data_IF_140781458659
#
_entry.id   IF_140781458659
#
_cell.length_a   1.000
_cell.length_b   1.000
_cell.length_c   1.000
_cell.angle_alpha   90.00
_cell.angle_beta   90.00
_cell.angle_gamma   90.00
#
_symmetry.space_group_name_H-M   'P 1'
#
loop_
_entity.id
_entity.type
_entity.pdbx_description
1 polymer ?
#
# COMPACT_ATOMS: atom_id res chain seq x y z
N UNK A 1 -21.03 -5.30 -11.08
CA UNK A 1 -21.05 -4.57 -9.95
C UNK A 1 -21.14 -5.23 -9.01
N UNK A 2 -19.37 -6.37 -8.71
CA UNK A 2 -19.12 -7.23 -7.60
C UNK A 2 -18.64 -6.92 -6.39
N UNK A 3 -19.98 -7.31 -5.56
CA UNK A 3 -19.90 -7.05 -3.84
C UNK A 3 -18.64 -7.73 -3.64
N UNK A 4 -17.85 -7.34 -3.07
CA UNK A 4 -16.65 -7.48 -2.14
C UNK A 4 -17.12 -8.46 -0.46
N UNK A 5 -17.49 -9.96 -1.18
CA UNK A 5 -18.46 -10.79 -0.39
C UNK A 5 -17.07 -11.12 0.52
N UNK A 6 -17.06 -11.06 1.85
CA UNK A 6 -16.72 -11.50 2.80
C UNK A 6 -17.28 -12.95 2.72
N UNK A 7 -16.70 -14.19 2.75
CA UNK A 7 -16.47 -15.44 2.81
C UNK A 7 -15.46 -15.66 3.88
N UNK A 8 -16.00 -16.24 5.07
CA UNK A 8 -15.30 -16.48 6.59
C UNK A 8 -14.18 -15.37 6.57
N UNK A 9 -14.34 -14.58 6.47
CA UNK A 9 -13.30 -13.12 6.95
C UNK A 9 -12.12 -12.36 5.13
N UNK A 10 -12.03 -13.14 4.35
CA UNK A 10 -11.38 -13.02 3.56
C UNK A 10 -11.82 -13.16 2.11
N UNK A 11 -11.21 -11.78 1.33
CA UNK A 11 -12.18 -11.52 -0.13
C UNK A 11 -11.02 -11.99 -1.15
N UNK A 12 -12.21 -12.97 -1.57
CA UNK A 12 -11.99 -14.31 -2.51
C UNK A 12 -11.44 -12.98 -3.80
N UNK A 13 -11.24 -11.96 -4.39
CA UNK A 13 -10.39 -11.70 -4.61
C UNK A 13 -8.96 -11.17 -4.46
N UNK A 14 -9.09 -11.41 -2.96
CA UNK A 14 -7.69 -11.05 -2.86
C UNK A 14 -6.97 -12.27 -2.25
N UNK A 15 -7.51 -13.39 -2.39
CA UNK A 15 -7.20 -14.95 -2.51
C UNK A 15 -6.42 -15.88 -3.41
N UNK A 16 -5.68 -16.51 -2.91
CA UNK A 16 -4.22 -17.07 -3.54
C UNK A 16 -3.01 -16.64 -4.26
N UNK A 17 -2.08 -17.18 -4.02
CA UNK A 17 -0.87 -17.01 -4.75
C UNK A 17 -0.89 -15.72 -5.78
N UNK A 18 0.30 -15.10 -6.05
CA UNK A 18 0.66 -14.56 -7.15
C UNK A 18 1.13 -15.35 -8.51
N UNK A 19 1.39 -15.79 -9.56
CA UNK A 19 2.24 -16.28 -10.31
C UNK A 19 3.33 -15.99 -10.84
N UNK A 20 3.71 -14.73 -9.77
CA UNK A 20 5.68 -14.64 -9.39
C UNK A 20 5.31 -14.20 -8.22
N UNK A 21 7.36 -14.18 -8.13
CA UNK A 21 7.28 -13.70 -6.93
C UNK A 21 7.93 -12.03 -7.12
N UNK A 22 7.73 -11.61 -5.78
CA UNK A 22 8.36 -10.25 -6.16
C UNK A 22 9.35 -10.00 -4.48
N UNK A 23 9.73 -8.57 -4.02
CA UNK A 23 10.46 -8.23 -2.94
C UNK A 23 10.23 -6.77 -2.50
N UNK A 24 10.79 -6.28 -1.67
CA UNK A 24 10.96 -4.74 -1.46
C UNK A 24 12.37 -3.91 -1.36
N UNK A 25 12.28 -2.81 -1.73
CA UNK A 25 13.73 -2.58 -1.08
C UNK A 25 12.54 -1.09 -0.19
N UNK A 26 13.68 -0.63 0.69
CA UNK A 26 12.98 0.25 1.41
C UNK A 26 14.27 1.68 1.06
N UNK A 27 13.29 2.95 0.67
CA UNK A 27 14.20 4.17 0.40
C UNK A 27 13.90 5.05 1.69
N UNK A 28 14.91 5.34 2.48
CA UNK A 28 14.81 6.69 3.61
C UNK A 28 14.47 7.85 2.96
N UNK A 29 13.90 7.93 3.98
CA UNK A 29 13.18 9.55 3.61
C UNK A 29 13.79 10.24 4.95
N UNK A 30 14.80 11.04 4.60
CA UNK A 30 15.17 12.20 5.88
C UNK A 30 14.58 13.41 6.29
N UNK A 31 14.22 13.82 7.31
CA UNK A 31 13.97 14.89 7.99
C UNK A 31 15.08 15.60 8.07
N UNK A 32 15.72 16.60 7.16
CA UNK A 32 16.72 17.48 7.11
C UNK A 32 16.93 18.21 8.20
N UNK A 33 16.04 18.62 9.02
CA UNK A 33 16.47 19.59 10.27
C UNK A 33 16.61 18.84 11.61
N UNK A 34 16.08 17.58 11.94
CA UNK A 34 16.49 16.54 12.90
C UNK A 34 17.57 15.68 12.37
N UNK A 35 18.52 16.19 10.90
CA UNK A 35 19.29 15.39 10.46
C UNK A 35 18.63 13.35 10.59
N UNK A 36 18.23 13.28 10.72
CA UNK A 36 17.55 11.85 10.41
C UNK A 36 16.54 11.09 9.57
N UNK A 37 16.67 9.91 9.55
CA UNK A 37 15.76 9.21 8.67
C UNK A 37 14.41 8.99 9.68
N UNK A 38 13.76 9.48 9.19
CA UNK A 38 12.19 9.49 10.21
C UNK A 38 11.00 8.33 9.41
N UNK A 39 11.45 8.08 8.31
CA UNK A 39 10.17 7.27 7.22
C UNK A 39 11.25 6.58 6.30
N UNK A 40 10.78 4.90 5.66
CA UNK A 40 11.47 4.70 4.67
C UNK A 40 9.82 4.13 3.73
N UNK A 41 10.36 4.56 2.27
CA UNK A 41 9.20 4.10 1.32
C UNK A 41 9.68 2.61 0.80
N UNK A 42 8.38 2.02 0.84
CA UNK A 42 8.41 0.54 0.67
C UNK A 42 8.59 0.83 -0.94
N UNK A 43 9.20 0.09 -1.72
CA UNK A 43 9.33 0.01 -3.48
C UNK A 43 9.79 -1.40 -3.77
N UNK A 44 8.54 -2.18 -4.55
CA UNK A 44 8.52 -3.33 -5.34
C UNK A 44 9.53 -3.60 -6.06
N UNK A 45 10.68 -4.47 -6.01
CA UNK A 45 11.63 -5.21 -6.57
C UNK A 45 11.26 -6.71 -7.39
N UNK A 46 11.84 -6.88 -8.03
CA UNK A 46 12.41 -8.56 -8.54
C UNK A 46 13.03 -8.91 -7.19
N UNK A 47 12.87 -10.28 -7.01
CA UNK A 47 13.50 -11.12 -6.36
C UNK A 47 15.19 -10.95 -6.09
N UNK A 48 15.58 -10.98 -7.65
CA UNK A 48 17.29 -10.90 -7.70
C UNK A 48 17.72 -9.46 -7.94
N UNK A 49 16.85 -8.08 -7.44
CA UNK A 49 17.03 -6.83 -7.68
C UNK A 49 16.45 -6.59 -9.31
N UNK A 50 15.37 -6.80 -9.57
CA UNK A 50 15.00 -6.55 -11.05
C UNK A 50 14.02 -5.43 -10.37
N UNK A 51 13.93 -4.48 -11.61
CA UNK A 51 13.37 -3.00 -11.68
C UNK A 51 11.77 -3.63 -10.93
N UNK A 52 11.02 -2.13 -10.36
CA UNK A 52 9.58 -2.16 -10.28
C UNK A 52 8.37 -2.34 -11.24
N UNK A 53 9.19 -2.07 -12.42
CA UNK A 53 8.19 -2.26 -13.84
C UNK A 53 8.58 -3.74 -14.30
N UNK A 54 9.47 -4.71 -14.05
CA UNK A 54 9.92 -5.67 -14.39
C UNK A 54 8.42 -6.72 -13.92
N UNK A 55 7.90 -6.34 -12.22
CA UNK A 55 7.17 -7.11 -11.46
C UNK A 55 5.70 -6.41 -12.10
N UNK A 56 5.52 -5.35 -11.98
CA UNK A 56 4.11 -4.49 -12.25
C UNK A 56 3.66 -4.60 -13.64
N UNK A 57 4.64 -5.07 -14.65
CA UNK A 57 4.33 -5.45 -15.93
C UNK A 57 3.49 -7.00 -15.99
N UNK A 58 4.01 -7.96 -15.21
CA UNK A 58 2.99 -8.82 -14.73
C UNK A 58 1.63 -8.55 -14.05
N UNK A 59 1.14 -7.64 -13.75
CA UNK A 59 -0.18 -7.53 -12.59
C UNK A 59 -1.30 -7.34 -14.08
N UNK A 60 -1.92 -7.97 -14.27
CA UNK A 60 -3.25 -8.27 -15.12
C UNK A 60 -4.37 -7.44 -13.86
N UNK A 61 -5.43 -6.97 -14.70
CA UNK A 61 -6.31 -6.48 -13.79
C UNK A 61 -6.92 -7.27 -13.06
N UNK A 62 -6.85 -8.67 -13.41
CA UNK A 62 -7.62 -9.59 -12.66
C UNK A 62 -6.41 -9.75 -11.38
N UNK A 63 -5.60 -9.38 -11.69
CA UNK A 63 -4.40 -9.92 -9.81
C UNK A 63 -4.38 -8.20 -9.46
N UNK A 64 -4.68 -7.21 -9.81
CA UNK A 64 -4.69 -5.98 -9.16
C UNK A 64 -4.68 -5.75 -8.13
N UNK A 65 -5.84 -6.21 -8.04
CA UNK A 65 -6.41 -6.34 -6.03
C UNK A 65 -5.22 -7.27 -5.31
N UNK A 66 -5.56 -8.63 -5.81
CA UNK A 66 -4.29 -9.16 -4.74
C UNK A 66 -2.61 -8.79 -4.51
N UNK A 67 -1.79 -8.04 -5.73
CA UNK A 67 -1.12 -7.69 -5.77
C UNK A 67 -1.19 -6.55 -4.94
N UNK A 68 -1.68 -5.70 -5.19
CA UNK A 68 -1.83 -4.18 -3.96
C UNK A 68 -1.90 -4.68 -2.48
N UNK A 69 -3.04 -5.81 -2.29
CA UNK A 69 -2.66 -6.18 -0.76
C UNK A 69 -1.52 -7.21 -0.30
N UNK A 70 -0.82 -7.78 -1.71
CA UNK A 70 0.33 -8.65 -1.44
C UNK A 70 1.23 -7.72 -1.28
N UNK A 71 1.52 -6.30 -1.76
CA UNK A 71 2.69 -5.80 -1.36
C UNK A 71 2.76 -4.83 -0.10
N UNK A 72 1.07 -4.58 0.47
CA UNK A 72 1.10 -4.20 2.00
C UNK A 72 1.88 -4.85 2.85
N UNK A 73 1.19 -6.25 2.51
CA UNK A 73 1.67 -7.13 3.95
C UNK A 73 2.95 -7.82 3.90
N UNK A 74 3.38 -7.92 2.50
CA UNK A 74 5.08 -8.01 2.48
C UNK A 74 5.97 -6.71 2.94
N UNK A 75 5.50 -5.23 2.38
CA UNK A 75 6.11 -4.10 3.13
C UNK A 75 6.48 -4.42 4.26
N UNK A 76 5.47 -4.66 5.45
CA UNK A 76 5.33 -4.39 6.41
C UNK A 76 6.06 -6.27 7.48
N UNK A 77 5.86 -7.21 6.79
CA UNK A 77 6.98 -8.31 7.13
C UNK A 77 8.28 -8.09 7.42
N UNK A 78 8.53 -7.84 6.06
CA UNK A 78 9.98 -7.35 5.80
C UNK A 78 10.51 -6.20 6.59
N UNK A 79 9.47 -5.02 6.99
CA UNK A 79 10.42 -3.72 7.76
C UNK A 79 10.60 -4.37 8.54
N UNK A 80 9.57 -5.29 9.52
CA UNK A 80 9.64 -6.18 10.92
C UNK A 80 11.01 -6.56 10.92
N UNK A 81 11.00 -7.86 10.39
CA UNK A 81 12.27 -8.39 9.66
C UNK A 81 13.54 -7.79 10.12
N UNK A 82 13.39 -6.69 8.98
CA UNK A 82 14.36 -5.82 9.10
C UNK A 82 14.91 -4.81 10.67
N UNK A 83 13.71 -5.34 11.40
CA UNK A 83 14.42 -4.14 12.88
C UNK A 83 14.14 -3.19 12.86
N UNK A 84 13.04 -1.97 11.85
CA UNK A 84 12.87 -1.01 11.39
C UNK A 84 11.88 -0.08 12.24
N UNK A 85 12.23 0.85 12.98
CA UNK A 85 12.02 1.78 14.16
C UNK A 85 11.04 3.11 13.27
N UNK A 86 11.41 3.27 12.09
CA UNK A 86 11.10 4.72 11.54
C UNK A 86 9.34 4.07 10.96
N UNK A 87 8.98 5.18 10.67
CA UNK A 87 7.43 5.32 9.79
C UNK A 87 7.71 4.43 8.68
N UNK A 88 6.57 3.48 7.85
CA UNK A 88 6.70 2.94 6.74
C UNK A 88 5.68 3.45 5.66
N UNK A 89 6.19 3.95 4.60
CA UNK A 89 5.12 4.62 3.48
C UNK A 89 5.13 3.49 2.26
N UNK A 90 3.82 3.22 1.94
CA UNK A 90 3.48 2.17 1.49
C UNK A 90 2.71 2.85 -0.08
N UNK A 91 2.98 2.96 -1.21
CA UNK A 91 2.14 2.72 -2.34
C UNK A 91 0.74 1.72 -1.98
N UNK A 92 -0.28 2.87 -2.65
CA UNK A 92 -1.45 1.89 -2.97
C UNK A 92 -2.56 2.40 -4.01
N UNK A 93 -3.23 1.52 -4.65
CA UNK A 93 -3.58 1.86 -5.13
C UNK A 93 -5.46 2.17 -5.25
N UNK A 94 -5.96 3.31 -5.26
CA UNK A 94 -6.70 3.55 -4.73
C UNK A 94 -8.15 3.12 -5.46
N UNK A 95 -8.16 2.82 -7.14
CA UNK A 95 -9.12 2.12 -7.45
C UNK A 95 -9.28 0.27 -7.57
N UNK A 96 -8.18 -0.49 -7.21
CA UNK A 96 -8.09 -1.14 -6.44
C UNK A 96 -8.63 -1.14 -5.21
N UNK A 97 -8.94 -0.79 -4.21
CA UNK A 97 -9.81 -0.51 -2.74
C UNK A 97 -11.28 -0.42 -3.70
N UNK A 98 -12.07 -1.38 -3.40
CA UNK A 98 -13.09 -1.36 -3.39
C UNK A 98 -14.03 -1.31 -2.24
N UNK A 99 -13.91 -1.80 -1.08
CA UNK A 99 -14.71 -1.35 0.43
C UNK A 99 -13.34 -1.31 1.37
N UNK A 100 -12.95 0.38 2.00
CA UNK A 100 -12.02 0.40 2.03
C UNK A 100 -11.89 -0.88 4.01
N UNK A 101 -13.07 -1.02 4.63
CA UNK A 101 -13.21 -1.53 5.82
C UNK A 101 -12.75 -3.05 5.16
N UNK A 102 -13.29 -3.62 4.38
CA UNK A 102 -12.83 -4.97 3.78
C UNK A 102 -11.41 -5.03 3.50
N UNK A 103 -11.12 -4.33 2.92
CA UNK A 103 -9.76 -4.36 2.15
C UNK A 103 -8.83 -4.22 2.78
N UNK A 104 -8.69 -3.43 4.14
CA UNK A 104 -7.72 -3.06 4.68
C UNK A 104 -7.41 -4.25 6.06
N UNK A 105 -8.36 -5.20 6.14
CA UNK A 105 -8.00 -6.42 6.95
C UNK A 105 -6.87 -6.97 7.26
N UNK A 106 -6.30 -7.34 5.98
CA UNK A 106 -5.33 -8.47 5.58
C UNK A 106 -3.98 -7.59 6.40
N UNK A 107 -4.05 -6.17 5.75
CA UNK A 107 -2.53 -4.78 6.38
C UNK A 107 -3.23 -4.89 8.15
N UNK A 108 -4.36 -4.81 8.67
CA UNK A 108 -4.29 -5.11 10.01
C UNK A 108 -4.31 -6.25 10.93
N UNK A 109 -4.31 -7.45 10.17
CA UNK A 109 -3.64 -8.65 10.37
C UNK A 109 -2.37 -8.67 10.23
N UNK A 110 -1.31 -8.34 9.64
CA UNK A 110 -0.05 -8.62 9.87
C UNK A 110 0.62 -7.59 10.52
N UNK A 111 0.07 -6.47 10.48
CA UNK A 111 0.09 -5.32 11.44
C UNK A 111 0.11 -5.40 13.36
N UNK A 112 -0.84 -6.34 13.37
CA UNK A 112 -1.04 -6.93 14.73
C UNK A 112 0.09 -8.50 14.98
N UNK A 113 -0.12 -9.00 13.81
CA UNK A 113 0.80 -10.02 14.24
C UNK A 113 2.45 -9.84 14.46
N UNK A 114 2.56 -8.72 13.86
CA UNK A 114 4.03 -8.68 14.17
C UNK A 114 4.27 -6.91 14.98
N UNK A 115 3.53 -6.80 15.28
CA UNK A 115 3.47 -5.62 16.25
C UNK A 115 4.08 -4.35 15.84
N UNK A 116 3.57 -4.21 14.28
CA UNK A 116 3.82 -2.66 13.24
C UNK A 116 2.74 -1.66 14.22
N UNK A 117 3.13 -0.72 14.74
CA UNK A 117 1.44 0.02 15.06
C UNK A 117 1.02 0.67 13.77
N UNK A 118 -0.20 0.79 13.62
CA UNK A 118 -1.26 1.19 12.48
C UNK A 118 -0.86 2.79 12.17
N UNK A 119 -0.48 3.62 13.36
CA UNK A 119 0.09 5.24 13.22
C UNK A 119 1.37 5.39 12.62
N UNK A 120 2.19 4.18 12.75
CA UNK A 120 3.27 3.81 11.59
C UNK A 120 3.07 3.84 9.90
N UNK A 121 2.27 3.65 9.85
CA UNK A 121 1.85 3.05 8.42
C UNK A 121 1.10 4.38 7.60
N UNK A 122 1.77 4.85 6.54
CA UNK A 122 1.64 5.66 5.55
C UNK A 122 0.90 5.43 4.50
N UNK A 123 -0.18 5.44 3.98
CA UNK A 123 -0.59 5.10 2.41
C UNK A 123 -0.61 6.50 1.91
N UNK A 124 0.29 5.92 0.67
CA UNK A 124 0.70 7.24 -0.23
C UNK A 124 -0.03 6.60 -1.57
N UNK A 125 -0.96 8.01 -2.06
CA UNK A 125 -1.58 8.20 -3.67
C UNK A 125 -0.47 8.26 -4.84
N UNK A 126 -0.38 7.83 -5.85
CA UNK A 126 0.89 7.77 -6.81
C UNK A 126 0.17 9.04 -7.37
N UNK A 127 0.75 9.56 -8.00
CA UNK A 127 0.47 10.76 -9.54
C UNK A 127 -0.29 10.02 -10.70
N UNK A 128 0.43 8.99 -10.57
CA UNK A 128 0.15 7.77 -12.22
C UNK A 128 -0.93 7.41 -12.12
N UNK A 129 -2.01 6.69 -10.91
CA UNK A 129 -3.37 6.57 -10.79
C UNK A 129 -4.15 8.11 -11.01
N UNK A 130 -4.75 7.95 -11.91
CA UNK A 130 -6.30 8.46 -12.31
C UNK A 130 -7.47 7.98 -11.48
N UNK A 131 -7.83 8.95 -10.76
CA UNK A 131 -8.67 8.18 -9.20
C UNK A 131 -10.48 8.46 -10.59
N UNK A 132 -10.98 7.42 -10.41
CA UNK A 132 -12.26 7.52 -11.04
C UNK A 132 -13.60 8.42 -10.29
N UNK A 133 -13.35 8.35 -8.93
CA UNK A 133 -14.02 8.76 -8.26
C UNK A 133 -13.56 9.15 -6.86
N UNK A 134 -13.93 10.81 -6.98
CA UNK A 134 -13.12 11.51 -5.88
C UNK A 134 -13.80 11.22 -4.77
N UNK A 135 -15.03 10.98 -4.33
CA UNK A 135 -15.89 10.75 -3.48
C UNK A 135 -15.56 9.26 -2.69
N UNK A 136 -15.36 8.60 -3.42
CA UNK A 136 -14.64 6.96 -2.70
C UNK A 136 -13.13 7.08 -2.65
N UNK A 137 -12.08 7.76 -3.11
CA UNK A 137 -11.28 8.03 -2.81
C UNK A 137 -10.94 9.07 -1.04
N UNK A 138 -11.94 10.08 -1.21
CA UNK A 138 -12.40 10.49 0.53
C UNK A 138 -12.97 9.44 1.58
N UNK A 139 -13.80 8.67 0.99
CA UNK A 139 -14.15 7.93 1.55
C UNK A 139 -12.97 6.72 2.15
N UNK A 140 -12.40 6.57 1.39
CA UNK A 140 -10.89 5.18 1.61
C UNK A 140 -10.12 6.14 2.56
N UNK A 141 -9.68 7.12 2.34
CA UNK A 141 -8.89 8.50 3.36
C UNK A 141 -9.29 8.37 4.34
N UNK A 142 -11.05 8.85 4.95
CA UNK A 142 -11.61 8.95 6.15
C UNK A 142 -11.69 7.82 6.60
N UNK A 143 -11.89 6.63 6.06
CA UNK A 143 -11.78 4.89 6.97
C UNK A 143 -10.13 4.72 7.55
N UNK A 144 -9.37 4.93 6.40
CA UNK A 144 -8.52 4.57 6.62
C UNK A 144 -7.64 5.23 8.10
N UNK A 145 -7.83 6.97 8.35
CA UNK A 145 -7.58 7.69 9.21
C UNK A 145 -7.97 6.87 10.36
N UNK A 146 -9.62 6.81 10.31
CA UNK A 146 -10.22 6.45 11.58
C UNK A 146 -9.88 5.10 12.39
N UNK A 147 -8.97 4.29 11.33
CA UNK A 147 -8.44 3.11 12.13
C UNK A 147 -6.83 3.94 12.64
N UNK A 148 -6.53 4.98 12.49
CA UNK A 148 -5.09 5.25 12.94
C UNK A 148 -3.84 5.18 11.95
N UNK A 149 -3.85 4.96 10.69
CA UNK A 149 -3.44 4.96 9.51
C UNK A 149 -3.11 6.47 9.19
N UNK A 150 -1.58 6.91 8.70
CA UNK A 150 -1.44 8.43 8.18
C UNK A 150 -1.94 8.00 6.33
N UNK A 151 -2.07 9.15 5.59
CA UNK A 151 -2.26 9.25 3.92
C UNK A 151 -1.33 9.87 3.59
N UNK A 152 -0.73 10.06 2.64
CA UNK A 152 0.01 11.29 1.67
C UNK A 152 -0.81 10.95 0.35
N UNK A 153 0.13 12.32 0.00
CA UNK A 153 0.17 12.20 -1.53
C UNK A 153 1.25 12.44 -2.51
N UNK A 154 1.73 11.73 -3.00
CA UNK A 154 2.91 11.06 -3.76
C UNK A 154 2.87 12.12 -4.84
N UNK A 155 4.00 12.78 -5.43
CA UNK A 155 4.65 13.65 -6.29
C UNK A 155 3.48 14.56 -6.76
N UNK A 156 3.40 15.58 -5.89
CA UNK A 156 2.06 16.58 -5.77
C UNK A 156 2.42 17.60 -6.57
N UNK A 157 1.56 17.95 -7.90
CA UNK A 157 1.92 18.66 -9.30
C UNK A 157 2.49 17.95 -9.85
N UNK A 158 2.53 16.93 -10.19
CA UNK A 158 3.13 16.06 -11.09
C UNK A 158 1.51 14.86 -11.65
N UNK A 159 1.18 14.50 -13.05
CA UNK A 159 0.43 13.62 -13.61
C UNK A 159 -0.81 13.88 -12.78
N UNK A 160 -1.67 12.88 -12.24
CA UNK A 160 -2.89 13.36 -11.60
C UNK A 160 -2.85 13.92 -10.35
N UNK A 161 -1.95 13.63 -9.45
CA UNK A 161 -1.83 14.60 -8.38
C UNK A 161 -1.63 16.10 -8.14
N UNK A 162 -2.49 16.37 -8.45
CA UNK A 162 -2.64 18.39 -8.54
C UNK A 162 -3.79 18.67 -7.27
N UNK A 163 -4.29 20.18 -7.38
CA UNK A 163 -4.78 20.61 -6.67
C UNK A 163 -6.89 20.06 -7.19
N UNK A 164 -7.06 19.47 -8.43
CA UNK A 164 -8.11 19.00 -8.94
C UNK A 164 -8.40 17.63 -8.59
N UNK A 165 -7.65 17.11 -7.40
CA UNK A 165 -7.45 15.26 -6.75
C UNK A 165 -8.28 15.89 -5.31
#
# INVERSE_FOLDING_TARGET
MGNCARVNGTCKRCEGALPFDFTMAFQPIVDVALARVTTHEALVRGINGESAWSVISQVTDDLLYRFDQSCRVKAIELASELSMETDLSINFLPNAVYEPEACIQATLEVSQRVGWPTDKLIFEITETERVRDRQHLCNIIDAYRSMGFKTALDDFGNGYANLDL
#
